data_IF_351634600820
#
_entry.id   IF_351634600820
#
_cell.length_a   1.000
_cell.length_b   1.000
_cell.length_c   1.000
_cell.angle_alpha   90.00
_cell.angle_beta   90.00
_cell.angle_gamma   90.00
#
_symmetry.space_group_name_H-M   'P 1'
#
loop_
_entity.id
_entity.type
_entity.pdbx_description
1 polymer ?
#
# COMPACT_ATOMS: atom_id res chain seq x y z
N UNK A 1 -42.88 2.13 74.22
CA UNK A 1 -43.22 0.87 73.42
C UNK A 1 -42.97 0.60 71.94
N UNK A 2 -41.95 0.41 71.65
CA UNK A 2 -41.33 0.11 69.91
C UNK A 2 -42.73 -0.82 69.10
N UNK A 3 -42.67 -1.39 67.93
CA UNK A 3 -41.10 -1.36 67.42
C UNK A 3 -41.33 -0.76 66.01
N UNK A 4 -40.15 -0.73 65.46
CA UNK A 4 -39.18 -1.43 64.51
C UNK A 4 -39.88 -1.74 62.90
N UNK A 5 -39.83 -1.14 62.16
CA UNK A 5 -39.72 -0.98 60.75
C UNK A 5 -38.47 -1.40 59.64
N UNK A 6 -37.78 -2.49 60.03
CA UNK A 6 -36.88 -2.31 58.46
C UNK A 6 -37.25 -1.89 57.12
N UNK A 7 -36.52 -1.41 56.47
CA UNK A 7 -36.95 -1.29 55.00
C UNK A 7 -35.84 -1.26 54.37
N UNK A 8 -35.73 -3.03 53.70
CA UNK A 8 -34.82 -3.30 52.29
C UNK A 8 -35.00 -2.24 51.09
N UNK A 9 -33.20 -2.43 51.43
CA UNK A 9 -33.21 -1.30 49.98
C UNK A 9 -32.58 -2.43 48.98
N UNK A 10 -33.89 -1.94 47.79
CA UNK A 10 -33.80 -2.46 46.53
C UNK A 10 -32.63 -2.02 45.65
N UNK A 11 -31.44 -2.87 45.08
CA UNK A 11 -30.76 -3.04 44.62
C UNK A 11 -31.22 -2.37 43.30
N UNK A 12 -30.31 -1.52 42.50
CA UNK A 12 -30.83 -0.50 40.92
C UNK A 12 -30.77 -1.80 40.46
N UNK A 13 -30.97 -1.90 39.19
CA UNK A 13 -30.54 -2.74 38.10
C UNK A 13 -29.64 -2.11 37.08
N UNK A 14 -28.35 -3.53 37.24
CA UNK A 14 -27.55 -2.97 36.62
C UNK A 14 -27.40 -2.87 35.01
N UNK A 15 -27.37 -1.61 34.49
CA UNK A 15 -27.73 -1.25 32.85
C UNK A 15 -26.43 -2.00 32.23
N UNK A 16 -26.98 -2.56 31.61
CA UNK A 16 -25.68 -3.46 30.64
C UNK A 16 -25.83 -2.29 29.77
N UNK A 17 -24.25 -1.95 29.69
CA UNK A 17 -23.61 -1.11 28.75
C UNK A 17 -23.54 -1.91 27.37
N UNK A 18 -24.62 -1.71 26.31
CA UNK A 18 -24.22 -2.38 25.25
C UNK A 18 -22.71 -1.57 24.66
N UNK A 19 -22.18 -2.80 24.39
CA UNK A 19 -20.70 -2.06 24.28
C UNK A 19 -20.99 -2.15 22.51
N UNK A 20 -21.13 -0.56 22.00
CA UNK A 20 -21.47 -0.28 20.66
C UNK A 20 -20.10 -0.40 20.23
N UNK A 21 -20.45 -1.68 18.95
CA UNK A 21 -19.39 -1.65 18.24
C UNK A 21 -18.40 -0.33 17.27
N UNK A 22 -17.45 -0.50 17.15
CA UNK A 22 -17.12 0.12 16.82
C UNK A 22 -17.18 0.39 15.14
N UNK A 23 -18.27 1.18 14.57
CA UNK A 23 -18.47 1.32 13.11
C UNK A 23 -17.04 1.45 12.08
N UNK A 24 -16.34 0.33 11.81
CA UNK A 24 -15.59 0.95 10.83
C UNK A 24 -15.98 0.65 9.72
N UNK A 25 -16.84 2.17 9.20
CA UNK A 25 -16.74 2.59 7.94
C UNK A 25 -15.67 2.14 7.31
N UNK A 26 -15.56 0.99 6.45
CA UNK A 26 -14.31 0.81 5.12
C UNK A 26 -14.44 2.38 4.61
N UNK A 27 -13.29 2.30 4.10
CA UNK A 27 -12.81 3.77 3.10
C UNK A 27 -13.96 2.86 2.24
N UNK A 28 -14.86 3.83 1.43
CA UNK A 28 -15.35 3.57 0.11
C UNK A 28 -14.75 3.53 -0.95
N UNK A 29 -13.10 3.49 -0.62
CA UNK A 29 -12.30 3.71 -2.10
C UNK A 29 -11.22 2.89 -1.86
N UNK A 30 -11.53 1.55 -1.91
CA UNK A 30 -10.62 0.59 -1.75
C UNK A 30 -9.15 0.25 -2.69
N UNK A 31 -9.45 0.94 -3.99
CA UNK A 31 -8.82 0.92 -5.23
C UNK A 31 -7.69 2.21 -5.03
N UNK A 32 -6.10 2.15 -4.89
CA UNK A 32 -5.31 3.37 -4.81
C UNK A 32 -4.52 3.44 -6.17
N UNK A 33 -3.79 4.31 -5.95
CA UNK A 33 -2.42 4.56 -6.87
C UNK A 33 -1.32 4.64 -6.80
N UNK A 34 -0.12 3.96 -7.09
CA UNK A 34 1.12 4.02 -6.36
C UNK A 34 1.85 4.91 -7.73
N UNK A 35 2.49 5.51 -7.36
CA UNK A 35 3.36 7.08 -8.39
C UNK A 35 4.87 6.03 -8.66
N UNK A 36 5.55 4.53 -8.20
CA UNK A 36 6.30 4.62 -8.08
C UNK A 36 7.31 4.30 -10.01
N UNK A 37 6.23 3.85 -10.59
CA UNK A 37 6.13 3.78 -12.26
C UNK A 37 6.31 5.44 -12.88
N UNK A 38 5.44 6.32 -12.09
CA UNK A 38 5.31 7.74 -12.55
C UNK A 38 6.09 8.83 -12.43
N UNK A 39 7.12 8.57 -10.92
CA UNK A 39 8.16 9.35 -10.76
C UNK A 39 9.69 9.23 -10.82
N UNK A 40 9.59 8.08 -12.13
CA UNK A 40 11.12 7.96 -12.51
C UNK A 40 10.80 7.21 -14.03
N UNK A 41 12.10 7.54 -14.60
CA UNK A 41 12.14 6.95 -15.80
C UNK A 41 12.64 5.40 -16.17
N UNK A 42 13.31 4.87 -15.00
CA UNK A 42 13.39 3.41 -15.45
C UNK A 42 12.57 2.84 -13.91
N UNK A 43 11.70 1.99 -14.23
CA UNK A 43 10.78 0.79 -13.04
C UNK A 43 11.12 -0.93 -13.56
N UNK A 44 11.28 -1.71 -12.77
CA UNK A 44 11.25 -3.50 -12.53
C UNK A 44 9.82 -4.28 -13.44
N UNK A 45 8.68 -2.93 -13.76
CA UNK A 45 7.41 -3.66 -14.45
C UNK A 45 7.78 -4.46 -16.19
N UNK A 46 7.56 -4.82 -16.52
CA UNK A 46 7.28 -5.50 -17.59
C UNK A 46 6.77 -4.38 -18.88
N UNK A 47 7.89 -4.52 -19.46
CA UNK A 47 7.21 -2.83 -20.58
C UNK A 47 7.30 -2.04 -20.28
N UNK A 48 7.95 -1.06 -19.20
CA UNK A 48 7.78 0.05 -18.42
C UNK A 48 8.17 1.16 -19.66
N UNK A 49 9.35 1.03 -20.30
CA UNK A 49 10.02 1.77 -21.09
C UNK A 49 8.50 1.94 -22.16
N UNK A 50 7.88 1.11 -22.40
CA UNK A 50 6.86 1.24 -23.80
C UNK A 50 5.55 2.28 -23.43
N UNK A 51 5.48 2.33 -21.69
CA UNK A 51 4.41 3.56 -21.33
C UNK A 51 4.93 5.20 -21.49
N UNK A 52 6.25 5.25 -21.52
CA UNK A 52 6.75 6.39 -21.04
C UNK A 52 6.73 7.27 -23.20
N UNK A 53 5.73 7.44 -23.57
CA UNK A 53 5.22 7.76 -25.71
C UNK A 53 6.33 8.84 -25.63
N UNK A 54 6.41 9.86 -24.89
CA UNK A 54 6.86 11.08 -24.98
C UNK A 54 8.12 11.44 -24.92
N UNK A 55 9.10 10.51 -24.34
CA UNK A 55 9.92 10.66 -23.30
C UNK A 55 10.36 10.47 -22.22
N UNK A 56 11.60 10.36 -21.79
CA UNK A 56 11.89 10.15 -19.94
C UNK A 56 12.61 11.78 -19.34
N UNK A 57 12.16 12.72 -20.31
CA UNK A 57 12.94 13.91 -19.22
C UNK A 57 11.45 14.28 -18.49
N UNK A 58 12.46 15.34 -17.16
CA UNK A 58 11.27 15.37 -16.32
C UNK A 58 9.55 15.73 -16.52
N UNK A 59 9.98 17.08 -17.53
CA UNK A 59 8.24 17.63 -18.08
C UNK A 59 7.57 16.47 -18.26
N UNK A 60 8.25 15.68 -19.32
CA UNK A 60 6.85 14.94 -20.32
C UNK A 60 6.57 14.09 -19.07
N UNK A 61 7.49 13.23 -18.08
CA UNK A 61 6.85 11.92 -16.84
C UNK A 61 6.02 13.23 -16.33
N UNK A 62 5.92 14.17 -15.95
CA UNK A 62 5.40 14.92 -15.08
C UNK A 62 4.18 15.34 -15.43
N UNK A 63 4.22 15.48 -16.84
CA UNK A 63 2.68 15.64 -17.76
C UNK A 63 2.14 14.40 -17.56
N UNK A 64 2.36 13.83 -17.91
CA UNK A 64 1.81 11.72 -18.13
C UNK A 64 1.61 11.66 -16.68
N UNK A 65 2.35 11.86 -15.52
CA UNK A 65 1.92 11.68 -14.23
C UNK A 65 0.55 12.71 -13.95
N UNK A 66 0.37 13.73 -14.28
CA UNK A 66 -0.68 14.54 -14.19
C UNK A 66 -2.00 14.19 -14.46
N UNK A 67 -1.96 13.68 -16.28
CA UNK A 67 -2.96 12.77 -16.88
C UNK A 67 -3.22 11.30 -16.36
N UNK A 68 -2.78 11.02 -15.38
CA UNK A 68 -2.93 10.00 -15.11
C UNK A 68 -3.53 10.02 -13.54
N UNK A 69 -3.21 11.00 -12.57
CA UNK A 69 -3.44 11.49 -11.59
C UNK A 69 -4.98 11.80 -11.24
N UNK A 70 -5.50 12.85 -12.89
CA UNK A 70 -6.42 13.71 -13.25
C UNK A 70 -7.31 12.41 -13.60
N UNK A 71 -7.22 10.88 -14.39
CA UNK A 71 -8.20 10.09 -14.51
C UNK A 71 -8.34 9.09 -13.13
N UNK A 72 -7.36 9.18 -12.32
CA UNK A 72 -7.65 8.34 -11.15
C UNK A 72 -8.64 9.09 -10.57
N UNK A 73 -8.14 10.30 -10.32
CA UNK A 73 -9.31 11.08 -9.29
C UNK A 73 -11.06 11.62 -9.64
N UNK A 74 -10.61 11.16 -11.15
CA UNK A 74 -12.10 11.37 -11.83
C UNK A 74 -12.63 10.22 -11.45
N UNK A 75 -11.74 9.35 -12.19
CA UNK A 75 -12.47 7.88 -11.57
C UNK A 75 -12.56 7.08 -10.16
N UNK A 76 -12.81 8.03 -9.26
CA UNK A 76 -13.25 8.07 -7.70
C UNK A 76 -12.00 7.40 -7.24
N UNK A 77 -10.61 7.20 -7.33
CA UNK A 77 -9.86 6.85 -6.42
C UNK A 77 -9.34 8.22 -5.51
N UNK A 78 -8.86 7.38 -4.16
CA UNK A 78 -8.63 8.37 -3.37
C UNK A 78 -7.35 8.22 -2.16
N UNK A 79 -6.84 7.14 -2.72
CA UNK A 79 -5.58 7.01 -2.18
C UNK A 79 -4.35 7.18 -3.01
N UNK A 80 -3.30 7.79 -2.76
CA UNK A 80 -2.17 8.05 -3.40
C UNK A 80 -1.04 7.37 -2.52
N UNK A 81 -0.09 6.78 -3.54
CA UNK A 81 0.78 6.25 -2.75
C UNK A 81 2.58 6.39 -3.04
N UNK A 82 3.50 7.36 -2.84
CA UNK A 82 4.12 7.47 -3.26
C UNK A 82 5.39 7.11 -2.33
N UNK A 83 6.93 7.83 -2.92
CA UNK A 83 7.79 7.24 -1.79
C UNK A 83 9.21 8.58 -2.10
N UNK A 84 9.92 8.79 -1.05
CA UNK A 84 11.18 9.38 -1.15
C UNK A 84 12.37 8.90 -2.48
N UNK A 85 12.18 7.61 -2.64
CA UNK A 85 12.81 6.86 -3.27
C UNK A 85 12.71 6.71 -4.88
N UNK A 86 10.82 7.14 -4.82
CA UNK A 86 10.22 7.38 -6.52
C UNK A 86 10.51 8.20 -7.61
N UNK A 87 12.14 8.62 -7.64
CA UNK A 87 12.72 9.83 -8.37
C UNK A 87 12.03 10.93 -7.72
N UNK A 88 11.35 11.31 -8.71
CA UNK A 88 10.44 12.94 -8.28
C UNK A 88 8.49 12.25 -7.78
N UNK A 89 8.33 11.50 -7.82
CA UNK A 89 6.75 11.18 -7.37
C UNK A 89 6.17 12.00 -6.32
N UNK A 90 7.16 12.40 -5.39
CA UNK A 90 6.27 13.08 -4.68
C UNK A 90 7.01 14.79 -4.73
N UNK A 91 6.95 15.22 -5.65
CA UNK A 91 7.08 16.65 -6.34
C UNK A 91 6.15 16.53 -7.37
N UNK A 92 5.78 15.36 -8.29
CA UNK A 92 5.21 15.88 -8.85
C UNK A 92 3.14 15.60 -8.54
N UNK A 93 3.60 14.78 -7.47
CA UNK A 93 2.38 14.64 -6.43
C UNK A 93 1.78 16.04 -6.24
N UNK A 94 2.90 16.73 -5.43
CA UNK A 94 2.88 18.10 -4.65
C UNK A 94 2.24 18.69 -6.06
N UNK A 95 2.71 18.92 -6.61
CA UNK A 95 2.48 19.69 -7.95
C UNK A 95 1.01 19.75 -8.49
N UNK A 96 0.83 18.74 -8.39
CA UNK A 96 -0.93 18.28 -8.50
C UNK A 96 -1.59 18.51 -7.83
N UNK A 97 -1.44 18.27 -6.11
CA UNK A 97 -2.29 18.63 -5.50
C UNK A 97 -2.53 20.47 -5.26
N UNK A 98 -1.63 20.83 -5.20
CA UNK A 98 -1.23 22.17 -5.23
C UNK A 98 -1.96 22.77 -6.88
N UNK A 99 -2.18 22.34 -8.07
CA UNK A 99 -2.68 23.02 -8.87
C UNK A 99 -4.04 22.33 -9.19
N UNK A 100 -4.81 21.58 -8.41
CA UNK A 100 -5.81 20.86 -8.61
C UNK A 100 -6.69 21.27 -7.10
N UNK A 101 -6.34 21.00 -6.11
CA UNK A 101 -6.67 22.32 -4.45
C UNK A 101 -7.69 20.63 -4.40
N UNK A 102 -7.87 19.24 -4.30
CA UNK A 102 -8.88 18.84 -3.66
C UNK A 102 -8.36 18.54 -2.31
N UNK A 103 -10.25 18.27 -1.80
CA UNK A 103 -10.17 18.39 -0.23
C UNK A 103 -9.25 17.47 0.62
N UNK A 104 -8.50 18.12 1.33
CA UNK A 104 -7.27 17.37 2.00
C UNK A 104 -8.27 15.76 2.62
N UNK A 105 -9.21 16.25 3.33
CA UNK A 105 -10.13 15.52 4.18
C UNK A 105 -10.86 14.05 3.37
N UNK A 106 -11.01 14.72 2.34
CA UNK A 106 -11.25 13.99 1.20
C UNK A 106 -10.22 12.94 0.46
N UNK A 107 -8.94 13.07 0.60
CA UNK A 107 -7.49 12.38 0.21
C UNK A 107 -6.79 11.31 1.37
N UNK A 108 -6.61 10.36 1.16
CA UNK A 108 -5.62 9.75 1.56
C UNK A 108 -3.78 9.75 0.91
N UNK A 109 -2.44 10.47 1.36
CA UNK A 109 -1.60 10.64 0.63
C UNK A 109 -0.23 9.58 1.51
N UNK A 110 -0.54 8.40 1.05
CA UNK A 110 0.69 7.55 1.68
C UNK A 110 2.16 8.06 1.12
N UNK A 111 3.17 8.20 2.16
CA UNK A 111 4.68 8.36 1.61
C UNK A 111 5.44 7.14 2.41
N UNK A 112 6.93 7.16 1.90
CA UNK A 112 7.98 5.90 2.02
C UNK A 112 8.92 6.61 2.82
N UNK A 113 10.19 6.83 3.79
CA UNK A 113 11.42 6.96 3.80
C UNK A 113 12.28 5.87 4.07
N UNK A 114 13.15 5.98 4.32
CA UNK A 114 14.49 5.00 4.66
C UNK A 114 15.33 4.01 2.98
N UNK A 115 14.81 4.84 1.87
CA UNK A 115 15.41 4.75 0.45
C UNK A 115 15.88 5.99 -0.01
N UNK A 116 17.15 6.14 -0.40
CA UNK A 116 17.25 7.17 -1.13
C UNK A 116 17.64 7.14 -2.58
N UNK A 117 17.11 8.09 -3.65
CA UNK A 117 17.07 7.58 -5.26
C UNK A 117 18.56 8.01 -5.25
N UNK A 118 18.94 7.10 -6.39
CA UNK A 118 20.40 7.33 -6.87
C UNK A 118 20.90 7.40 -8.08
N UNK A 119 20.17 7.00 -8.89
CA UNK A 119 19.89 6.92 -10.46
C UNK A 119 20.25 7.83 -10.99
N UNK A 120 19.83 9.22 -10.86
CA UNK A 120 20.55 10.40 -11.28
C UNK A 120 19.65 10.47 -12.72
N UNK A 121 17.98 10.51 -12.33
CA UNK A 121 17.03 10.16 -13.40
C UNK A 121 17.88 9.01 -14.73
N UNK A 122 18.66 8.32 -14.39
CA UNK A 122 18.68 7.19 -15.57
C UNK A 122 18.00 6.16 -15.44
N UNK A 123 17.24 5.30 -16.59
CA UNK A 123 16.55 4.44 -16.73
C UNK A 123 18.21 3.02 -16.39
N UNK A 124 19.26 3.11 -16.65
CA UNK A 124 19.92 1.99 -16.24
C UNK A 124 20.61 2.88 -15.57
N UNK A 125 21.33 2.09 -14.16
CA UNK A 125 22.47 3.17 -13.41
C UNK A 125 22.77 1.88 -11.95
N UNK A 126 24.02 1.78 -11.83
CA UNK A 126 24.45 0.93 -11.01
C UNK A 126 23.69 0.36 -10.01
N UNK A 127 23.76 1.82 -9.11
CA UNK A 127 22.52 1.57 -7.90
C UNK A 127 21.31 2.70 -7.99
N UNK A 128 19.99 2.26 -8.28
CA UNK A 128 18.91 2.95 -8.28
C UNK A 128 18.89 3.31 -6.77
N UNK A 129 18.71 3.08 -5.74
CA UNK A 129 18.59 3.26 -4.59
C UNK A 129 19.48 2.75 -3.23
N UNK A 130 19.71 3.88 -2.48
CA UNK A 130 20.26 3.22 -1.04
C UNK A 130 19.14 3.28 -0.32
N UNK A 131 19.58 1.63 0.42
CA UNK A 131 18.56 1.73 1.57
C UNK A 131 18.96 1.99 2.87
N UNK A 132 18.72 2.58 4.02
CA UNK A 132 18.99 3.47 5.02
C UNK A 132 17.78 3.26 6.47
N UNK A 133 17.96 2.35 6.80
CA UNK A 133 16.66 2.88 8.17
C UNK A 133 17.26 3.26 9.18
N UNK A 134 17.64 4.31 9.56
CA UNK A 134 18.45 5.18 10.84
C UNK A 134 17.58 6.02 10.89
N UNK A 135 17.76 6.47 12.11
CA UNK A 135 17.10 7.88 12.63
C UNK A 135 17.73 9.27 12.07
N UNK A 136 18.89 9.20 11.94
CA UNK A 136 19.78 10.65 11.38
C UNK A 136 18.54 10.48 9.41
N UNK A 137 18.79 9.48 9.01
CA UNK A 137 17.62 9.33 7.65
C UNK A 137 16.35 9.70 7.99
N UNK A 138 15.66 9.20 8.91
CA UNK A 138 14.66 9.44 9.33
C UNK A 138 14.19 11.58 9.45
N UNK A 139 15.37 11.50 10.31
CA UNK A 139 15.34 12.58 10.65
C UNK A 139 15.74 14.06 9.41
N UNK A 140 16.37 13.59 8.31
CA UNK A 140 16.29 13.88 6.85
C UNK A 140 15.25 14.15 6.21
N UNK A 141 14.74 12.95 6.11
CA UNK A 141 13.88 12.60 4.53
C UNK A 141 12.18 13.37 5.27
N UNK A 142 12.00 13.03 6.57
CA UNK A 142 11.01 13.87 7.33
C UNK A 142 10.48 15.10 6.90
N UNK A 143 11.27 16.25 6.77
CA UNK A 143 10.79 17.48 6.79
C UNK A 143 10.82 17.36 5.59
N UNK A 144 10.94 17.03 4.50
CA UNK A 144 11.56 17.24 3.50
C UNK A 144 9.43 16.58 2.43
N UNK A 145 9.75 15.35 3.05
CA UNK A 145 8.15 14.74 2.42
C UNK A 145 6.86 15.87 3.65
N UNK A 146 7.25 16.19 4.47
CA UNK A 146 6.28 17.13 5.31
C UNK A 146 6.21 18.58 4.59
N UNK A 147 7.28 18.62 4.11
CA UNK A 147 7.17 20.50 2.68
C UNK A 147 6.50 20.09 1.98
N UNK A 148 6.58 18.61 1.05
CA UNK A 148 5.73 18.87 -0.25
C UNK A 148 4.41 18.08 0.30
N UNK A 149 4.14 17.48 1.01
CA UNK A 149 2.70 16.56 1.01
C UNK A 149 2.04 17.42 2.01
N UNK A 150 2.36 17.85 3.05
CA UNK A 150 1.44 18.57 3.96
C UNK A 150 0.10 18.12 4.46
N UNK A 151 -0.77 19.04 4.81
CA UNK A 151 -1.69 18.46 5.30
C UNK A 151 -2.84 16.76 4.82
N UNK A 152 -2.44 16.67 3.24
CA UNK A 152 -2.83 15.40 2.44
C UNK A 152 -1.84 14.26 3.10
N UNK A 153 -0.88 14.43 4.01
CA UNK A 153 -0.13 13.17 4.39
C UNK A 153 -0.59 11.99 5.12
N UNK A 154 -0.83 11.25 5.74
CA UNK A 154 -1.82 10.45 6.36
C UNK A 154 -1.29 9.70 6.78
N UNK A 155 -0.74 8.84 5.91
CA UNK A 155 0.62 7.77 6.57
C UNK A 155 2.19 7.94 6.04
N UNK A 156 2.72 7.32 7.42
CA UNK A 156 4.47 7.64 6.43
C UNK A 156 4.90 6.13 7.05
N UNK A 157 5.82 5.43 5.46
CA UNK A 157 6.37 4.17 5.95
C UNK A 157 7.27 3.96 6.00
N UNK A 158 8.27 2.92 6.74
CA UNK A 158 9.54 2.69 6.90
C UNK A 158 9.63 1.93 5.46
N UNK A 159 10.34 2.54 4.79
CA UNK A 159 9.95 1.88 3.11
C UNK A 159 10.73 0.20 3.17
N UNK A 160 10.14 -1.17 2.48
CA UNK A 160 10.88 -2.33 2.14
C UNK A 160 11.47 -2.80 3.76
N UNK A 161 10.75 -3.01 4.17
CA UNK A 161 10.82 -3.37 5.84
C UNK A 161 11.31 -5.31 5.80
N UNK A 162 12.97 -5.55 5.98
CA UNK A 162 13.46 -7.29 6.07
C UNK A 162 13.64 -7.21 7.03
N UNK A 163 13.66 -8.56 7.48
CA UNK A 163 14.36 -8.96 8.57
C UNK A 163 15.22 -8.64 9.78
N UNK A 164 16.38 -8.34 8.63
CA UNK A 164 17.59 -7.63 8.96
C UNK A 164 17.40 -6.21 9.43
N UNK A 165 16.56 -5.39 8.85
CA UNK A 165 15.80 -4.25 8.99
C UNK A 165 16.54 -3.47 10.44
N UNK A 166 17.39 -2.30 10.81
CA UNK A 166 17.76 -2.23 12.21
C UNK A 166 16.24 -1.56 12.92
N UNK A 167 15.94 -1.34 11.81
CA UNK A 167 14.14 -0.18 12.61
C UNK A 167 13.46 -1.36 13.84
N UNK A 168 13.93 -2.67 13.16
CA UNK A 168 13.07 -3.80 14.28
C UNK A 168 13.27 -4.15 15.53
N UNK A 169 14.60 -3.34 15.68
CA UNK A 169 15.50 -3.12 17.22
C UNK A 169 16.04 -1.73 17.38
N UNK A 170 15.55 -0.96 16.69
CA UNK A 170 16.30 0.78 17.34
C UNK A 170 15.03 1.47 17.89
N UNK A 171 15.57 1.27 19.12
CA UNK A 171 14.27 1.69 20.25
C UNK A 171 14.44 3.21 20.12
N UNK A 172 15.36 3.97 19.79
CA UNK A 172 14.90 5.51 19.55
C UNK A 172 14.27 6.24 18.46
N UNK A 173 14.66 4.94 17.10
CA UNK A 173 13.81 4.88 15.82
C UNK A 173 12.47 4.84 16.18
N UNK A 174 12.22 4.05 16.99
CA UNK A 174 10.49 3.69 17.38
C UNK A 174 9.90 4.72 17.94
N UNK A 175 10.94 5.09 18.92
CA UNK A 175 10.04 6.80 19.79
C UNK A 175 9.64 7.82 18.81
N UNK A 176 10.51 7.49 17.71
CA UNK A 176 10.45 9.16 16.75
C UNK A 176 9.57 8.40 16.15
N UNK A 177 9.12 7.50 15.54
CA UNK A 177 7.88 7.19 14.74
C UNK A 177 6.34 7.24 15.50
N UNK A 178 6.84 6.96 16.74
CA UNK A 178 5.61 6.96 17.49
C UNK A 178 5.10 8.15 17.54
N UNK A 179 5.94 9.34 17.64
CA UNK A 179 5.24 10.45 17.94
C UNK A 179 4.61 11.22 16.26
N UNK A 180 5.07 10.76 15.29
CA UNK A 180 4.25 10.76 14.09
C UNK A 180 2.24 11.25 14.48
N UNK A 181 1.78 10.37 15.00
CA UNK A 181 0.67 10.79 15.35
C UNK A 181 0.25 11.40 16.01
N UNK A 182 1.00 12.24 17.00
CA UNK A 182 0.73 13.72 17.40
C UNK A 182 1.14 14.80 16.61
N UNK A 183 1.49 14.11 14.90
CA UNK A 183 2.36 14.71 13.72
C UNK A 183 0.60 14.82 13.06
N UNK A 184 -0.35 14.02 13.33
CA UNK A 184 -1.54 13.72 12.08
C UNK A 184 -1.78 12.95 11.36
N UNK A 185 -0.03 11.89 11.68
CA UNK A 185 0.38 11.01 10.35
C UNK A 185 0.47 9.58 11.02
N UNK A 186 -0.19 9.00 10.27
CA UNK A 186 0.06 7.34 11.29
C UNK A 186 1.14 6.88 10.57
N UNK A 187 1.83 5.95 11.90
CA UNK A 187 3.40 5.46 11.28
C UNK A 187 2.90 3.93 10.50
N UNK A 188 4.08 3.87 10.09
CA UNK A 188 3.88 2.16 9.39
C UNK A 188 4.96 1.63 8.68
N UNK A 189 4.65 0.74 8.37
CA UNK A 189 5.97 -0.32 7.19
C UNK A 189 5.20 -0.37 5.76
N UNK A 190 6.49 -0.40 4.98
CA UNK A 190 6.56 -1.36 3.95
C UNK A 190 7.38 -2.61 3.62
N UNK A 191 6.91 -4.06 3.13
CA UNK A 191 7.69 -5.01 3.42
C UNK A 191 8.23 -5.52 2.04
N UNK A 192 8.99 -6.53 2.14
CA UNK A 192 9.83 -6.63 1.17
C UNK A 192 10.28 -8.45 1.57
N UNK A 193 10.42 -8.93 0.56
CA UNK A 193 11.27 -10.16 0.53
C UNK A 193 10.41 -11.48 1.22
N UNK A 194 10.37 -12.52 0.92
CA UNK A 194 9.57 -13.73 1.25
C UNK A 194 9.16 -13.68 2.86
N UNK A 195 9.68 -13.55 3.57
CA UNK A 195 9.72 -13.08 4.94
C UNK A 195 8.98 -12.10 5.44
N UNK A 196 7.92 -11.64 4.71
CA UNK A 196 7.17 -10.49 4.63
C UNK A 196 6.13 -10.50 6.38
N UNK A 197 5.53 -12.37 6.21
CA UNK A 197 4.75 -12.72 7.39
C UNK A 197 5.41 -12.30 9.13
N UNK A 198 6.97 -12.42 8.80
CA UNK A 198 7.48 -12.67 10.28
C UNK A 198 8.32 -10.82 10.42
N UNK A 199 8.33 -10.49 9.85
CA UNK A 199 8.78 -8.71 10.03
C UNK A 199 7.52 -8.20 10.50
N UNK A 200 6.22 -8.20 9.32
CA UNK A 200 4.81 -7.89 9.90
C UNK A 200 4.69 -8.34 11.59
N UNK A 201 4.95 -9.79 11.61
CA UNK A 201 4.64 -10.67 13.39
C UNK A 201 5.11 -10.04 14.35
N UNK A 202 6.78 -9.08 13.83
CA UNK A 202 7.42 -9.26 15.07
C UNK A 202 6.86 -7.53 15.00
N UNK A 203 6.59 -6.61 14.13
CA UNK A 203 6.67 -5.20 14.22
C UNK A 203 4.96 -5.12 14.87
N UNK A 204 3.83 -6.21 14.96
CA UNK A 204 2.46 -6.03 15.73
C UNK A 204 2.98 -5.90 17.14
N UNK A 205 3.94 -6.65 17.41
CA UNK A 205 4.60 -6.42 19.30
C UNK A 205 5.16 -5.60 19.41
N UNK A 206 5.80 -4.49 18.44
CA UNK A 206 6.33 -3.53 19.03
C UNK A 206 5.66 -2.14 19.97
N UNK A 207 5.83 -1.65 20.93
CA UNK A 207 5.49 -1.03 21.51
C UNK A 207 6.22 0.01 21.98
N UNK A 208 5.84 1.21 22.47
CA UNK A 208 6.29 2.74 22.93
C UNK A 208 5.05 2.68 24.19
N UNK A 209 5.33 3.55 25.04
CA UNK A 209 4.62 3.86 26.55
C UNK A 209 3.55 2.72 26.44
N UNK A 210 3.75 1.50 26.26
CA UNK A 210 2.47 0.87 25.94
C UNK A 210 1.79 0.94 24.71
N UNK A 211 1.61 1.79 23.99
CA UNK A 211 0.83 1.78 22.75
C UNK A 211 1.72 1.61 21.39
N UNK A 212 1.18 0.73 20.40
CA UNK A 212 1.93 0.16 19.22
C UNK A 212 2.29 1.34 18.56
N UNK A 213 3.61 1.47 18.00
CA UNK A 213 4.23 1.68 17.21
C UNK A 213 3.92 2.36 15.96
N UNK A 214 3.19 0.94 15.40
CA UNK A 214 2.67 1.06 13.84
C UNK A 214 1.05 1.63 13.75
N UNK A 215 0.70 1.73 12.93
CA UNK A 215 -0.99 1.34 12.35
C UNK A 215 -1.01 1.47 11.58
N UNK A 216 -0.26 1.02 10.01
CA UNK A 216 -0.21 0.58 8.92
C UNK A 216 0.91 -0.51 8.35
N UNK A 217 0.10 -1.33 7.43
CA UNK A 217 1.24 -2.05 7.05
C UNK A 217 1.26 -1.96 5.11
N UNK A 218 1.71 -1.67 4.36
CA UNK A 218 2.10 -2.03 2.85
C UNK A 218 2.75 -3.22 2.25
N UNK A 219 1.96 -4.47 1.90
CA UNK A 219 2.83 -5.64 1.78
C UNK A 219 2.05 -6.27 0.33
N UNK A 220 3.83 -6.60 -0.54
CA UNK A 220 3.18 -7.48 -1.49
C UNK A 220 2.42 -8.76 -1.35
N UNK A 221 1.25 -8.60 -1.96
CA UNK A 221 0.53 -9.84 -2.18
C UNK A 221 -0.46 -9.99 -3.51
N UNK A 222 -0.19 -11.20 -4.28
CA UNK A 222 -1.17 -11.13 -5.47
C UNK A 222 -1.12 -12.66 -5.15
N UNK A 223 -1.82 -13.00 -6.48
CA UNK A 223 -2.58 -14.40 -6.72
C UNK A 223 -0.99 -15.54 -7.39
N UNK A 224 0.48 -15.15 -7.29
CA UNK A 224 1.54 -15.83 -7.68
C UNK A 224 2.23 -15.89 -5.94
N UNK A 225 2.16 -14.71 -5.11
CA UNK A 225 2.32 -14.80 -3.59
C UNK A 225 1.27 -14.32 -2.95
N UNK A 226 0.76 -15.31 -2.55
CA UNK A 226 -0.52 -14.91 -1.03
C UNK A 226 0.41 -14.77 -0.16
N UNK A 227 1.51 -15.11 0.25
CA UNK A 227 2.11 -15.92 1.61
C UNK A 227 2.01 -15.16 2.73
N UNK A 228 1.75 -13.33 2.28
CA UNK A 228 1.81 -12.64 3.09
C UNK A 228 0.13 -12.37 3.87
N UNK A 229 -0.66 -13.38 3.27
CA UNK A 229 -1.83 -13.02 3.85
C UNK A 229 -2.11 -13.42 5.57
N UNK A 230 -1.94 -14.28 5.63
CA UNK A 230 -2.10 -14.59 7.46
C UNK A 230 -2.04 -13.63 8.44
N UNK A 231 -0.49 -13.17 7.96
CA UNK A 231 -0.19 -11.61 9.23
C UNK A 231 -0.89 -10.60 8.41
N UNK A 232 -1.19 -10.11 7.28
CA UNK A 232 -2.12 -9.21 6.71
C UNK A 232 -3.42 -9.17 7.90
N UNK A 233 -4.22 -10.77 7.72
CA UNK A 233 -5.10 -10.64 8.49
C UNK A 233 -5.31 -10.45 9.71
N UNK A 234 -4.07 -10.37 10.56
CA UNK A 234 -3.80 -10.40 11.90
C UNK A 234 -3.15 -8.79 12.11
N UNK A 235 -2.67 -8.44 11.50
CA UNK A 235 -2.45 -6.64 11.36
C UNK A 235 -4.31 -5.86 11.20
N UNK A 236 -5.00 -6.50 10.24
CA UNK A 236 -6.23 -5.57 9.73
C UNK A 236 -7.15 -6.20 11.20
N UNK A 237 -7.47 -7.34 11.89
CA UNK A 237 -7.87 -7.63 13.14
C UNK A 237 -7.76 -6.64 14.25
N UNK A 238 -6.09 -6.36 14.23
CA UNK A 238 -5.37 -5.12 15.06
C UNK A 238 -5.58 -3.91 14.76
N UNK A 239 -6.51 -3.38 13.78
CA UNK A 239 -7.06 -2.11 13.27
C UNK A 239 -5.92 -1.66 12.69
N UNK A 240 -4.72 -1.97 11.83
CA UNK A 240 -3.80 -1.12 11.11
C UNK A 240 -4.66 -1.35 9.80
N UNK A 241 -4.26 -0.28 8.97
CA UNK A 241 -4.60 -0.07 7.46
C UNK A 241 -3.77 -1.16 7.18
N UNK A 242 -4.25 -1.64 6.46
CA UNK A 242 -3.77 -2.74 5.16
C UNK A 242 -3.77 -1.99 3.63
N UNK A 243 -2.79 -2.30 2.88
CA UNK A 243 -2.46 -1.15 1.48
C UNK A 243 -1.68 -2.52 1.21
N UNK A 244 -2.27 -3.02 -0.14
CA UNK A 244 -1.74 -4.12 -1.09
C UNK A 244 -0.88 -3.71 -1.91
N UNK A 245 0.15 -4.21 -2.45
CA UNK A 245 1.13 -3.50 -3.76
C UNK A 245 1.55 -4.97 -4.18
N UNK A 246 2.14 -4.62 -5.74
CA UNK A 246 3.03 -5.23 -6.56
C UNK A 246 1.47 -6.26 -6.99
N UNK A 247 0.37 -6.32 -6.79
CA UNK A 247 -1.02 -7.18 -7.43
C UNK A 247 -1.06 -7.83 -8.41
N UNK A 248 -0.22 -6.73 -9.22
CA UNK A 248 -0.32 -7.86 -10.61
C UNK A 248 0.91 -8.36 -11.22
N UNK A 249 1.97 -8.36 -9.59
CA UNK A 249 3.37 -9.06 -9.79
C UNK A 249 4.17 -8.45 -10.63
N UNK A 250 4.55 -7.35 -11.13
CA UNK A 250 5.49 -6.57 -11.81
C UNK A 250 5.05 -6.55 -13.17
N UNK A 251 3.81 -7.02 -13.89
CA UNK A 251 3.07 -7.00 -14.98
C UNK A 251 2.86 -8.59 -15.64
N UNK A 252 3.47 -9.35 -14.80
CA UNK A 252 3.40 -11.00 -14.90
C UNK A 252 1.89 -11.32 -15.01
N UNK A 253 1.07 -10.69 -14.90
CA UNK A 253 -0.56 -10.61 -14.11
C UNK A 253 -1.25 -9.83 -15.27
N UNK A 254 -0.47 -9.40 -15.98
CA UNK A 254 -1.10 -8.41 -17.00
C UNK A 254 -1.24 -8.81 -18.77
N UNK A 255 -1.61 -8.27 -19.89
CA UNK A 255 -1.27 -8.69 -21.15
C UNK A 255 0.38 -9.26 -21.37
N UNK A 256 1.23 -8.63 -20.81
CA UNK A 256 2.72 -8.65 -20.99
C UNK A 256 3.00 -10.03 -20.28
N UNK A 257 2.60 -10.44 -19.46
CA UNK A 257 2.99 -11.70 -18.92
C UNK A 257 2.71 -12.86 -20.00
N UNK A 258 3.16 -12.87 -21.30
CA UNK A 258 2.65 -13.98 -21.97
C UNK A 258 3.81 -15.19 -21.78
N UNK A 259 3.54 -15.77 -21.78
CA UNK A 259 2.28 -17.03 -21.98
C UNK A 259 1.52 -16.86 -20.35
N UNK A 260 0.10 -16.27 -20.49
CA UNK A 260 -0.31 -16.39 -19.46
C UNK A 260 -0.90 -18.26 -18.60
N UNK A 261 -0.68 -18.20 -17.12
CA UNK A 261 -1.31 -19.30 -16.92
C UNK A 261 -2.79 -19.39 -17.19
N UNK A 262 -3.15 -21.17 -17.73
CA UNK A 262 -4.35 -21.51 -18.57
C UNK A 262 -5.37 -21.12 -16.99
N UNK A 263 -5.21 -21.44 -15.93
CA UNK A 263 -6.17 -20.71 -15.02
C UNK A 263 -7.03 -19.44 -15.15
N UNK A 264 -5.64 -18.61 -15.09
CA UNK A 264 -5.48 -17.26 -15.53
C UNK A 264 -6.51 -16.52 -16.72
N UNK A 265 -5.88 -17.53 -18.28
CA UNK A 265 -6.85 -17.02 -19.21
C UNK A 265 -8.31 -17.60 -19.25
N UNK A 266 -8.43 -18.51 -18.48
CA UNK A 266 -9.56 -19.12 -18.57
C UNK A 266 -11.07 -18.19 -17.55
N UNK A 267 -10.40 -17.52 -16.69
CA UNK A 267 -10.86 -16.76 -15.67
C UNK A 267 -11.18 -15.49 -16.50
N UNK A 268 -10.28 -15.06 -17.26
CA UNK A 268 -10.40 -13.73 -17.70
C UNK A 268 -11.45 -13.87 -19.15
N UNK A 269 -11.14 -14.86 -19.38
CA UNK A 269 -12.35 -15.15 -20.80
C UNK A 269 -14.01 -15.17 -20.16
N UNK A 270 -14.01 -16.07 -19.21
CA UNK A 270 -15.23 -16.23 -18.57
C UNK A 270 -16.00 -15.06 -17.56
N UNK A 271 -15.01 -14.09 -17.39
CA UNK A 271 -15.62 -12.75 -16.98
C UNK A 271 -15.46 -11.62 -17.62
N UNK A 272 -14.72 -11.89 -19.02
CA UNK A 272 -14.88 -10.99 -20.24
C UNK A 272 -13.60 -9.55 -19.40
N UNK A 273 -13.06 -9.94 -19.17
CA UNK A 273 -11.79 -8.85 -18.12
C UNK A 273 -10.17 -8.77 -18.45
N UNK A 274 -9.47 -8.49 -18.85
CA UNK A 274 -7.90 -8.31 -18.70
C UNK A 274 -7.25 -8.94 -17.35
N UNK A 275 -6.13 -9.61 -17.73
CA UNK A 275 -5.82 -10.11 -16.16
C UNK A 275 -5.29 -9.08 -15.60
N UNK A 276 -4.66 -8.09 -15.54
CA UNK A 276 -4.80 -7.09 -14.08
C UNK A 276 -5.69 -6.37 -13.37
N UNK A 277 -7.03 -6.53 -14.58
CA UNK A 277 -8.72 -6.08 -13.93
C UNK A 277 -9.08 -7.48 -12.80
N UNK A 278 -8.58 -8.65 -13.16
CA UNK A 278 -9.14 -10.22 -12.69
C UNK A 278 -8.27 -10.06 -10.91
N UNK A 279 -7.09 -9.53 -11.37
CA UNK A 279 -5.90 -9.94 -10.44
C UNK A 279 -6.12 -8.77 -9.37
N UNK A 280 -6.05 -7.57 -9.75
CA UNK A 280 -6.99 -6.31 -8.69
C UNK A 280 -8.04 -6.66 -7.67
N UNK A 281 -9.51 -7.67 -8.95
CA UNK A 281 -10.75 -7.86 -8.00
C UNK A 281 -10.16 -9.62 -7.02
N UNK A 282 -9.41 -9.71 -7.60
CA UNK A 282 -8.94 -11.38 -6.24
C UNK A 282 -8.59 -10.31 -5.16
N UNK A 283 -8.09 -9.18 -5.33
CA UNK A 283 -7.25 -8.91 -4.53
C UNK A 283 -7.37 -7.74 -3.79
N UNK A 284 -9.12 -7.45 -3.52
CA UNK A 284 -10.23 -6.10 -3.67
C UNK A 284 -10.44 -7.42 -2.93
N UNK A 285 -11.39 -8.82 -3.23
CA UNK A 285 -12.16 -9.58 -2.60
C UNK A 285 -11.68 -9.91 -1.08
N UNK A 286 -10.17 -9.62 -0.93
CA UNK A 286 -9.21 -9.89 0.18
C UNK A 286 -10.29 -9.15 1.39
N UNK A 287 -10.53 -9.67 2.76
CA UNK A 287 -11.36 -9.26 3.76
C UNK A 287 -10.35 -8.53 4.62
N UNK A 288 -8.97 -8.37 4.78
CA UNK A 288 -8.22 -7.66 5.19
C UNK A 288 -7.51 -6.76 4.29
N UNK A 289 -7.96 -6.57 2.86
CA UNK A 289 -7.48 -5.52 2.00
C UNK A 289 -8.42 -3.89 2.16
N UNK A 290 -8.03 -2.97 2.93
CA UNK A 290 -8.50 -1.60 2.90
C UNK A 290 -7.64 -1.17 1.48
N UNK A 291 -6.81 -1.24 1.01
CA UNK A 291 -6.59 -0.41 -0.20
C UNK A 291 -5.45 -1.22 -1.03
N UNK A 292 -6.15 -1.62 -2.28
CA UNK A 292 -4.97 -2.24 -3.03
C UNK A 292 -4.38 -1.54 -4.10
N UNK A 293 -3.12 -1.55 -4.61
CA UNK A 293 -2.53 0.00 -5.38
C UNK A 293 -2.52 -0.93 -6.67
N UNK A 294 -3.03 0.31 -7.45
CA UNK A 294 -3.10 0.03 -9.04
C UNK A 294 -1.30 0.98 -9.42
N UNK A 295 -0.52 0.21 -9.97
CA UNK A 295 1.04 0.44 -10.22
C UNK A 295 0.84 1.06 -12.10
N UNK A 296 -0.50 1.65 -12.26
CA UNK A 296 -0.94 2.20 -13.91
C UNK A 296 0.45 3.40 -13.82
N UNK A 297 0.90 2.91 -14.97
CA UNK A 297 1.76 4.34 -15.64
C UNK A 297 1.61 5.01 -16.57
N UNK A 298 0.07 4.46 -17.39
CA UNK A 298 -0.86 5.06 -18.69
C UNK A 298 -2.44 5.19 -18.12
N UNK A 299 -2.89 6.54 -18.46
CA UNK A 299 -4.32 6.39 -18.38
C UNK A 299 -5.13 4.60 -18.71
N UNK A 300 -4.72 4.32 -19.98
CA UNK A 300 -5.46 3.05 -20.25
C UNK A 300 -5.10 1.77 -19.29
N UNK A 301 -3.80 1.61 -18.94
CA UNK A 301 -3.66 0.94 -17.79
C UNK A 301 -4.47 1.03 -16.95
N UNK A 302 -4.73 2.29 -16.33
CA UNK A 302 -5.86 2.49 -15.22
C UNK A 302 -6.81 2.67 -15.77
N UNK A 303 -7.56 2.87 -16.47
CA UNK A 303 -8.78 2.37 -17.02
C UNK A 303 -9.70 0.95 -16.74
N UNK A 304 -8.25 0.02 -17.18
CA UNK A 304 -8.47 -1.06 -17.13
C UNK A 304 -8.53 -1.90 -15.81
N UNK A 305 -7.46 -1.18 -14.86
CA UNK A 305 -6.94 -1.43 -13.41
C UNK A 305 -8.66 -0.91 -12.99
N UNK A 306 -9.51 -0.27 -13.04
CA UNK A 306 -10.75 0.26 -12.09
C UNK A 306 -11.95 -0.43 -12.37
N UNK A 307 -11.91 -1.46 -13.80
CA UNK A 307 -12.48 -2.46 -14.21
C UNK A 307 -12.75 -3.36 -13.22
N UNK A 308 -11.86 -3.77 -12.29
CA UNK A 308 -11.89 -4.43 -11.21
C UNK A 308 -13.06 -4.44 -10.02
N UNK A 309 -12.96 -2.94 -9.81
CA UNK A 309 -14.37 -2.45 -9.02
C UNK A 309 -16.01 -3.41 -9.22
N UNK A 310 -16.20 -3.27 -9.99
CA UNK A 310 -16.96 -3.74 -10.65
C UNK A 310 -17.85 -5.61 -11.12
N UNK A 311 -15.84 -5.93 -10.49
CA UNK A 311 -15.34 -7.58 -10.77
C UNK A 311 -16.34 -8.07 -9.54
N UNK A 312 -17.13 -8.78 -9.43
CA UNK A 312 -17.15 -9.66 -8.34
C UNK A 312 -16.91 -11.43 -8.71
N UNK A 313 -15.84 -11.77 -7.54
CA UNK A 313 -15.44 -13.17 -8.04
C UNK A 313 -15.78 -13.73 -6.86
N UNK A 314 -17.04 -15.18 -7.34
CA UNK A 314 -17.52 -15.92 -6.48
C UNK A 314 -15.86 -16.92 -5.77
N UNK A 315 -16.40 -17.74 -4.60
CA UNK A 315 -15.27 -18.50 -3.69
C UNK A 315 -14.82 -19.70 -4.87
N UNK A 316 -15.52 -20.39 -5.73
CA UNK A 316 -15.05 -20.96 -7.03
C UNK A 316 -13.75 -20.51 -7.55
N UNK A 317 -14.32 -19.18 -8.11
CA UNK A 317 -13.21 -18.55 -9.00
C UNK A 317 -12.16 -18.41 -7.76
N UNK A 318 -11.79 -17.67 -6.54
CA UNK A 318 -10.68 -17.29 -5.83
C UNK A 318 -10.25 -18.75 -5.98
N UNK A 319 -10.80 -20.12 -5.21
CA UNK A 319 -10.58 -21.16 -4.77
C UNK A 319 -9.52 -21.21 -6.50
N UNK A 320 -9.70 -22.05 -7.51
CA UNK A 320 -9.06 -21.88 -9.26
C UNK A 320 -7.82 -21.18 -8.92
N UNK A 321 -8.08 -19.68 -8.62
CA UNK A 321 -7.11 -18.44 -8.71
C UNK A 321 -6.10 -19.01 -7.51
N UNK A 322 -6.16 -19.26 -6.50
CA UNK A 322 -5.50 -19.76 -5.89
C UNK A 322 -4.71 -20.35 -6.30
N UNK A 323 -4.61 -21.66 -7.08
CA UNK A 323 -3.59 -22.57 -7.81
C UNK A 323 -2.50 -21.96 -8.32
N UNK A 324 -2.78 -20.68 -8.84
CA UNK A 324 -1.73 -19.78 -9.43
C UNK A 324 -0.54 -19.62 -8.60
N UNK A 325 -0.57 -19.70 -7.27
CA UNK A 325 0.33 -19.59 -6.34
C UNK A 325 1.93 -20.25 -6.48
N UNK A 326 2.82 -19.55 -6.55
CA UNK A 326 4.42 -19.77 -6.29
C UNK A 326 4.85 -20.34 -5.18
N UNK A 327 6.12 -20.89 -4.84
CA UNK A 327 6.90 -20.99 -3.80
C UNK A 327 7.13 -19.05 -3.16
N UNK A 328 6.85 -18.76 -1.91
CA UNK A 328 7.13 -17.54 -1.90
C UNK A 328 9.08 -17.43 -2.24
N UNK A 329 9.45 -18.05 -1.91
CA UNK A 329 10.71 -17.57 -2.35
C UNK A 329 11.68 -17.62 -3.75
N UNK A 330 10.35 -18.47 -4.66
CA UNK A 330 11.15 -18.43 -6.15
C UNK A 330 10.18 -17.32 -7.38
N UNK A 331 8.81 -16.54 -6.16
CA UNK A 331 8.41 -15.57 -6.45
C UNK A 331 9.39 -14.31 -6.47
N UNK A 332 9.79 -14.08 -5.00
CA UNK A 332 11.44 -13.00 -4.98
C UNK A 332 11.91 -13.47 -5.64
N UNK A 333 12.81 -14.67 -5.99
CA UNK A 333 13.70 -14.79 -6.60
C UNK A 333 13.68 -14.27 -8.21
N UNK A 334 12.75 -14.58 -9.07
CA UNK A 334 11.91 -14.14 -10.18
C UNK A 334 11.63 -12.89 -10.24
N UNK A 335 11.29 -11.90 -8.95
CA UNK A 335 10.66 -10.83 -8.73
C UNK A 335 12.33 -9.44 -8.74
N UNK A 336 13.36 -10.07 -8.35
CA UNK A 336 14.21 -9.70 -8.14
C UNK A 336 15.58 -9.72 -9.61
N UNK A 337 15.14 -10.77 -9.93
CA UNK A 337 16.16 -10.62 -11.20
C UNK A 337 15.23 -9.80 -12.40
N UNK A 338 14.21 -9.09 -12.41
CA UNK A 338 13.43 -8.28 -13.43
C UNK A 338 14.42 -6.89 -13.90
N UNK A 339 14.64 -7.18 -15.02
CA UNK A 339 15.41 -5.65 -15.15
C UNK A 339 14.92 -4.46 -14.88
N UNK A 340 15.13 -3.71 -14.86
CA UNK A 340 15.09 -1.81 -14.79
C UNK A 340 14.67 -1.55 -16.13
N UNK A 341 13.85 -1.12 -16.71
CA UNK A 341 13.46 -0.46 -18.35
C UNK A 341 13.00 0.77 -18.22
#
# INVERSE_FOLDING_TARGET
MSPDGFTEGAAAPYHDRAMTEPSSSRPSFRLGLGLAALGRPGYINLGHARDLPTGHDTADMQLNAFAVLDAAYVGGVRHFDVARSYGRAEEFLSAWLHSRRPDPAGLHVGSKWGYTYTADWQVQAEQHEVKEHSLPNFERQWPQTRALLGGWLKVYLAHSVTPDSPLLGDRALQERLARLRGEGVTPGLSLSGPRQGEVLGRALDLRVGGQPVFGAVQATWNLLDPSAGPALTAAHQAGWQVVLKEVVANGRLTPRGEPLPELLRAACERHHVTPDALALAAALAQPFADVVLSGASTVAQLESNLKARDLTLGAGDLEALAALKEPSEQYWKTRSGLAWN
#
